data_IF_700622973132
#
_entry.id   IF_700622973132
#
_cell.length_a   1.000
_cell.length_b   1.000
_cell.length_c   1.000
_cell.angle_alpha   90.00
_cell.angle_beta   90.00
_cell.angle_gamma   90.00
#
_symmetry.space_group_name_H-M   'P 1'
#
loop_
_entity.id
_entity.type
_entity.pdbx_description
1 polymer ?
#
# COMPACT_ATOMS: atom_id res chain seq x y z
N UNK A 1 2.33 11.85 -28.33
CA UNK A 1 2.30 12.20 -26.90
C UNK A 1 1.94 11.47 -26.12
N UNK A 2 2.37 10.36 -25.66
CA UNK A 2 1.93 9.59 -24.50
C UNK A 2 1.04 10.33 -23.11
N UNK A 3 0.32 10.14 -22.82
CA UNK A 3 -0.77 10.93 -21.70
C UNK A 3 0.21 11.06 -20.96
N UNK A 4 -0.12 12.11 -19.80
CA UNK A 4 0.78 11.54 -18.33
C UNK A 4 0.27 10.43 -17.65
N UNK A 5 0.61 9.84 -17.00
CA UNK A 5 0.13 9.20 -15.69
C UNK A 5 -0.89 9.80 -14.80
N UNK A 6 -2.10 9.06 -13.98
CA UNK A 6 -3.00 9.61 -12.79
C UNK A 6 -1.98 10.14 -11.45
N UNK A 7 -2.96 11.04 -10.97
CA UNK A 7 -1.95 10.98 -9.47
C UNK A 7 -2.02 9.86 -8.57
N UNK A 8 -2.97 8.78 -9.18
CA UNK A 8 -3.39 8.01 -8.41
C UNK A 8 -2.11 6.67 -8.01
N UNK A 9 -1.79 6.17 -7.29
CA UNK A 9 -0.53 5.15 -7.04
C UNK A 9 -1.34 3.94 -6.29
N UNK A 10 -0.43 2.61 -6.08
CA UNK A 10 -0.74 1.74 -5.31
C UNK A 10 -0.15 1.19 -4.51
N UNK A 11 0.45 0.60 -3.59
CA UNK A 11 1.26 1.21 -2.70
C UNK A 11 1.33 -0.58 -2.13
N UNK A 12 2.54 -1.60 -2.33
CA UNK A 12 1.99 -2.90 -1.87
C UNK A 12 2.94 -2.86 -0.83
N UNK A 13 2.52 -3.71 0.34
CA UNK A 13 3.00 -4.24 1.10
C UNK A 13 2.59 -5.59 1.66
N UNK A 14 3.56 -6.42 2.27
CA UNK A 14 2.81 -7.99 3.09
C UNK A 14 3.40 -7.43 4.51
N UNK A 15 2.34 -8.50 5.14
CA UNK A 15 2.34 -8.11 6.52
C UNK A 15 2.26 -10.06 7.02
N UNK A 16 2.43 -10.42 8.10
CA UNK A 16 3.15 -11.55 8.68
C UNK A 16 1.51 -12.25 9.17
N UNK A 17 0.41 -12.03 9.32
CA UNK A 17 -1.23 -12.24 9.31
C UNK A 17 -1.77 -11.40 8.90
N UNK A 18 -3.20 -11.72 8.64
CA UNK A 18 -4.43 -10.91 8.16
C UNK A 18 -5.26 -9.80 9.16
N UNK A 19 -4.89 -10.17 10.88
CA UNK A 19 -5.02 -9.18 11.76
C UNK A 19 -4.32 -7.77 11.74
N UNK A 20 -2.96 -7.97 11.32
CA UNK A 20 -2.06 -6.87 11.31
C UNK A 20 -2.36 -6.17 9.89
N UNK A 21 -2.34 -6.94 9.18
CA UNK A 21 -2.65 -6.32 7.84
C UNK A 21 -4.30 -5.21 7.63
N UNK A 22 -5.25 -5.89 8.62
CA UNK A 22 -6.24 -5.07 8.59
C UNK A 22 -5.83 -4.00 9.71
N UNK A 23 -5.47 -3.84 10.33
CA UNK A 23 -5.33 -3.01 11.53
C UNK A 23 -4.24 -1.81 10.66
N UNK A 24 -3.43 -2.24 9.45
CA UNK A 24 -2.49 -1.42 9.23
C UNK A 24 -3.54 -0.60 8.13
N UNK A 25 -4.02 -0.96 7.32
CA UNK A 25 -5.22 -0.58 6.57
C UNK A 25 -6.13 0.23 6.94
N UNK A 26 -7.01 0.02 8.12
CA UNK A 26 -7.26 0.62 8.80
C UNK A 26 -6.76 1.98 9.25
N UNK A 27 -5.95 2.11 9.82
CA UNK A 27 -5.16 3.26 10.22
C UNK A 27 -4.87 4.26 9.21
N UNK A 28 -4.39 3.25 8.16
CA UNK A 28 -3.56 4.43 6.82
C UNK A 28 -4.72 5.14 6.53
N UNK A 29 -6.11 4.22 6.47
CA UNK A 29 -7.41 4.43 6.01
C UNK A 29 -7.74 5.90 6.31
N UNK A 30 -8.15 5.36 7.66
CA UNK A 30 -8.80 6.76 8.89
C UNK A 30 -7.80 7.90 9.14
N UNK A 31 -6.59 7.92 8.56
CA UNK A 31 -5.98 9.10 8.65
C UNK A 31 -5.36 10.00 7.20
N UNK A 32 -6.48 9.11 6.18
CA UNK A 32 -6.57 10.00 4.88
C UNK A 32 -5.07 9.21 4.37
N UNK A 33 -4.42 8.80 4.46
CA UNK A 33 -3.22 8.63 4.12
C UNK A 33 -3.07 8.01 2.95
N UNK A 34 -4.07 7.00 2.72
CA UNK A 34 -4.77 5.93 1.88
C UNK A 34 -6.33 6.02 1.71
N UNK A 35 -6.41 6.02 0.38
CA UNK A 35 -8.32 5.53 -0.08
C UNK A 35 -8.92 4.03 0.32
N UNK A 36 -8.30 3.40 0.08
CA UNK A 36 -8.71 2.04 0.35
C UNK A 36 -7.27 1.26 0.71
N UNK A 37 -7.35 0.28 1.36
CA UNK A 37 -6.74 -1.07 1.54
C UNK A 37 -7.61 -1.60 1.52
N UNK A 38 -7.14 -2.98 0.48
CA UNK A 38 -7.82 -4.30 -0.03
C UNK A 38 -6.70 -5.47 0.94
N UNK A 39 -6.94 -6.51 0.73
CA UNK A 39 -6.15 -7.47 1.94
C UNK A 39 -6.27 -8.99 1.02
N UNK A 40 -5.58 -9.25 0.60
CA UNK A 40 -5.14 -10.97 -0.02
C UNK A 40 -4.63 -11.31 0.86
N UNK A 41 -5.37 -12.27 1.59
CA UNK A 41 -4.31 -13.33 2.47
C UNK A 41 -3.84 -14.34 2.33
N UNK A 42 -3.21 -15.35 3.11
CA UNK A 42 -2.99 -16.45 2.78
C UNK A 42 -1.75 -16.65 0.99
N UNK A 43 -1.27 -15.79 0.73
CA UNK A 43 0.05 -15.33 0.36
C UNK A 43 1.28 -16.27 0.34
N UNK A 44 1.52 -17.00 -0.58
CA UNK A 44 3.23 -17.92 0.03
C UNK A 44 4.36 -16.60 -0.89
N UNK A 45 5.26 -15.89 0.12
CA UNK A 45 6.17 -15.41 -0.09
C UNK A 45 7.37 -15.98 -0.44
N UNK A 46 8.52 -16.44 -1.29
CA UNK A 46 9.45 -16.81 -1.33
C UNK A 46 10.49 -15.62 -1.36
N UNK A 47 11.81 -15.54 -0.85
CA UNK A 47 12.71 -14.71 -0.81
C UNK A 47 13.97 -15.33 0.17
N UNK A 48 14.96 -14.01 -0.57
CA UNK A 48 16.32 -14.73 0.22
C UNK A 48 16.47 -13.47 1.08
N UNK A 49 16.69 -13.83 2.02
CA UNK A 49 17.24 -13.24 3.71
C UNK A 49 18.59 -13.83 3.71
N UNK A 50 19.24 -13.21 4.75
CA UNK A 50 20.52 -13.75 5.35
C UNK A 50 21.24 -14.53 4.48
N UNK A 51 21.16 -14.97 3.45
CA UNK A 51 21.98 -15.59 2.42
C UNK A 51 21.16 -17.18 1.95
N UNK A 52 19.99 -16.91 2.67
CA UNK A 52 19.15 -18.30 2.59
C UNK A 52 17.72 -18.11 1.72
N UNK A 53 17.57 -18.92 0.71
CA UNK A 53 15.85 -18.69 0.42
C UNK A 53 14.87 -18.98 1.21
N UNK A 54 14.31 -18.42 1.74
CA UNK A 54 13.29 -18.81 2.75
C UNK A 54 11.69 -18.44 2.12
N UNK A 55 10.72 -19.06 3.06
CA UNK A 55 9.04 -19.39 2.60
C UNK A 55 8.78 -18.70 3.68
N UNK A 56 7.67 -17.85 3.32
CA UNK A 56 6.62 -17.13 4.22
C UNK A 56 4.95 -17.35 3.74
N UNK A 57 4.14 -17.77 4.68
CA UNK A 57 2.39 -17.42 3.96
C UNK A 57 2.98 -15.74 5.05
N UNK A 58 2.15 -14.44 4.23
CA UNK A 58 1.55 -13.52 4.26
C UNK A 58 0.64 -13.24 4.09
N UNK A 59 -0.15 -11.89 4.69
CA UNK A 59 -1.14 -11.12 3.50
C UNK A 59 -0.39 -10.04 3.08
N UNK A 60 -1.07 -10.13 1.78
CA UNK A 60 -0.27 -8.92 0.53
C UNK A 60 -1.93 -8.12 1.07
N UNK A 61 -1.15 -6.46 1.39
CA UNK A 61 -1.74 -5.41 1.30
C UNK A 61 -1.86 -4.89 0.36
N UNK A 62 -2.75 -3.92 0.22
CA UNK A 62 -2.51 -3.07 -1.38
C UNK A 62 -3.29 -2.08 -0.99
N UNK A 63 -2.53 -1.02 -0.93
CA UNK A 63 -2.71 0.42 -0.49
C UNK A 63 -3.28 1.55 -1.58
N UNK A 64 -4.17 2.06 -2.13
CA UNK A 64 -4.62 2.59 -2.84
C UNK A 64 -4.70 4.07 -2.45
N UNK A 65 -3.66 4.68 -3.33
CA UNK A 65 -3.60 6.45 -2.81
C UNK A 65 -3.07 7.20 -3.98
N UNK A 66 -2.60 8.48 -3.22
CA UNK A 66 -2.43 9.25 -4.62
C UNK A 66 -0.43 9.54 -4.16
N UNK A 67 -0.31 10.43 -5.68
CA UNK A 67 1.19 11.37 -5.24
C UNK A 67 1.92 11.93 -3.92
N UNK A 68 0.56 12.66 -3.53
CA UNK A 68 0.71 13.81 -2.20
C UNK A 68 1.09 13.13 -0.65
N UNK A 69 0.08 12.25 -1.06
CA UNK A 69 0.33 11.27 0.09
C UNK A 69 1.31 10.46 0.75
N UNK A 70 2.41 10.10 -0.50
CA UNK A 70 3.39 8.88 -0.47
C UNK A 70 4.57 9.03 1.19
N UNK A 71 5.13 10.49 0.75
CA UNK A 71 5.90 10.50 2.08
C UNK A 71 5.00 10.50 3.18
N UNK A 72 4.32 10.74 3.67
CA UNK A 72 3.45 10.48 4.88
C UNK A 72 3.27 9.23 4.95
N UNK A 73 2.29 8.15 4.07
CA UNK A 73 2.19 7.14 4.13
C UNK A 73 3.07 6.25 4.21
N UNK A 74 4.35 6.20 3.94
CA UNK A 74 5.61 5.46 4.30
C UNK A 74 6.27 5.59 5.67
N UNK A 75 6.46 6.74 5.64
CA UNK A 75 6.71 6.77 7.24
C UNK A 75 5.94 6.52 8.16
N UNK A 76 4.08 6.88 7.70
CA UNK A 76 3.43 6.35 8.91
C UNK A 76 3.37 4.61 8.74
N UNK A 77 3.29 4.21 7.70
CA UNK A 77 3.18 2.40 7.50
C UNK A 77 4.79 2.11 8.53
N UNK A 78 6.04 2.84 8.15
CA UNK A 78 7.25 2.24 9.17
C UNK A 78 6.82 2.26 10.69
N UNK A 79 5.96 3.39 11.02
CA UNK A 79 6.05 3.23 12.34
C UNK A 79 4.78 1.71 13.07
N UNK A 80 4.25 1.70 11.85
CA UNK A 80 3.17 0.75 12.68
C UNK A 80 3.28 -0.77 12.37
N UNK A 81 4.44 -0.79 11.34
CA UNK A 81 4.57 -2.44 10.72
C UNK A 81 5.53 -3.11 11.43
N UNK A 82 5.53 -4.22 12.40
CA UNK A 82 5.74 -4.91 12.90
C UNK A 82 7.41 -5.96 12.26
N UNK A 83 7.77 -5.41 11.36
CA UNK A 83 8.98 -5.66 10.70
C UNK A 83 10.06 -4.68 10.62
N UNK A 84 10.91 -4.56 10.69
CA UNK A 84 11.90 -4.00 10.72
C UNK A 84 12.32 -3.26 9.46
N UNK A 85 12.25 -4.00 8.20
CA UNK A 85 12.26 -3.35 7.01
C UNK A 85 10.91 -3.75 6.01
N UNK A 86 10.02 -2.94 6.33
CA UNK A 86 8.64 -3.70 5.50
C UNK A 86 8.80 -3.63 4.25
N UNK A 87 8.26 -4.48 3.12
CA UNK A 87 7.96 -4.12 1.53
C UNK A 87 7.46 -2.31 1.52
N UNK A 88 7.59 -1.82 0.28
CA UNK A 88 6.71 -0.19 0.08
C UNK A 88 7.77 0.00 -1.36
N UNK A 89 6.53 -0.71 -1.89
CA UNK A 89 6.42 -0.39 -3.79
C UNK A 89 5.65 0.37 -4.37
N UNK A 90 5.55 0.99 -4.78
CA UNK A 90 4.93 2.07 -5.59
C UNK A 90 4.78 2.04 -6.89
N UNK A 91 3.17 1.74 -6.87
CA UNK A 91 2.72 1.60 -8.95
C UNK A 91 2.65 2.33 -8.93
N UNK A 92 3.00 2.77 -10.29
CA UNK A 92 2.08 3.98 -11.35
C UNK A 92 0.68 3.65 -11.62
N UNK A 93 0.03 4.12 -11.31
CA UNK A 93 -1.37 3.99 -12.24
C UNK A 93 -1.55 4.80 -13.28
N UNK A 94 -1.77 4.44 -14.89
CA UNK A 94 -1.29 4.76 -15.84
C UNK A 94 -2.99 5.37 -16.12
N UNK A 95 -3.54 4.63 -16.10
CA UNK A 95 -5.16 5.01 -16.74
C UNK A 95 -6.02 4.64 -15.06
N UNK A 96 -6.91 5.20 -15.10
CA UNK A 96 -8.38 4.77 -14.24
C UNK A 96 -9.73 5.85 -14.81
N UNK A 97 -10.75 5.15 -14.55
CA UNK A 97 -12.02 5.78 -14.98
C UNK A 97 -12.19 7.42 -13.97
N UNK A 98 -12.73 8.09 -14.61
CA UNK A 98 -12.87 9.51 -14.18
C UNK A 98 -13.41 9.32 -12.95
N UNK A 99 -14.79 8.67 -12.66
CA UNK A 99 -15.66 8.49 -11.36
C UNK A 99 -14.47 8.30 -10.32
N UNK A 100 -14.10 7.21 -10.28
CA UNK A 100 -13.16 6.22 -9.31
C UNK A 100 -11.70 7.35 -8.78
N UNK A 101 -11.23 7.74 -10.05
CA UNK A 101 -10.28 8.96 -9.34
C UNK A 101 -10.82 10.04 -8.80
N UNK A 102 -11.82 10.59 -9.08
CA UNK A 102 -12.25 11.61 -8.45
C UNK A 102 -12.77 10.97 -7.06
N UNK A 103 -13.34 10.23 -6.49
CA UNK A 103 -13.97 9.44 -5.58
C UNK A 103 -12.51 9.04 -4.69
N UNK A 104 -10.73 8.74 -5.19
CA UNK A 104 -10.04 8.54 -4.65
C UNK A 104 -9.53 9.34 -3.76
N UNK A 105 -9.41 10.67 -5.17
CA UNK A 105 -8.51 12.02 -4.40
C UNK A 105 -9.56 12.25 -3.20
N UNK A 106 -11.08 12.78 -3.55
CA UNK A 106 -11.98 13.11 -2.08
C UNK A 106 -11.30 12.29 -1.08
N UNK A 107 -11.26 11.57 -1.22
CA UNK A 107 -11.10 10.84 -0.17
C UNK A 107 -9.59 10.70 0.96
N UNK A 108 -8.69 11.70 0.11
CA UNK A 108 -7.58 11.12 0.70
C UNK A 108 -7.28 12.68 1.47
N UNK A 109 -6.41 13.04 2.07
CA UNK A 109 -5.79 14.10 2.95
C UNK A 109 -5.50 15.31 1.92
N UNK A 110 -5.22 16.17 2.71
CA UNK A 110 -4.26 17.48 1.75
C UNK A 110 -3.44 16.95 2.18
N UNK A 111 -2.62 17.36 0.93
CA UNK A 111 -1.07 16.64 1.10
C UNK A 111 -0.37 17.34 1.98
#
# INVERSE_FOLDING_TARGET
MPSPATPARIVLTTTANPEEAARLGRALVEERLAACATLIPAVQSIYRWQGAVESAAETLLLLKTGTGQLVALEARLRELHSYQTPEFLVLVVEAASQPYLDWLQSSLGQP
#
